data_IF_371066105979
#
_entry.id   IF_371066105979
#
_cell.length_a   1.000
_cell.length_b   1.000
_cell.length_c   1.000
_cell.angle_alpha   90.00
_cell.angle_beta   90.00
_cell.angle_gamma   90.00
#
_symmetry.space_group_name_H-M   'P 1'
#
loop_
_entity.id
_entity.type
_entity.pdbx_description
1 polymer ?
#
# COMPACT_ATOMS: atom_id res chain seq x y z
N UNK A 1 -15.53 -7.09 -11.63
CA UNK A 1 -15.33 -6.59 -10.16
C UNK A 1 -14.19 -6.31 -10.89
N UNK A 2 -13.58 -5.05 -9.58
CA UNK A 2 -12.40 -4.37 -9.78
C UNK A 2 -10.83 -4.82 -10.16
N UNK A 3 -10.64 -6.27 -9.76
CA UNK A 3 -9.96 -7.30 -9.91
C UNK A 3 -9.49 -7.33 -11.15
N UNK A 4 -10.97 -7.94 -11.89
CA UNK A 4 -10.44 -8.25 -13.33
C UNK A 4 -10.75 -6.87 -14.41
N UNK A 5 -10.76 -5.51 -14.03
CA UNK A 5 -10.39 -4.55 -14.76
C UNK A 5 -8.79 -4.15 -14.42
N UNK A 6 -8.25 -4.48 -13.43
CA UNK A 6 -7.00 -4.61 -12.78
C UNK A 6 -6.06 -5.48 -14.29
N UNK A 7 -6.38 -6.23 -14.24
CA UNK A 7 -6.07 -7.63 -15.30
C UNK A 7 -6.29 -7.48 -17.11
N UNK A 8 -7.09 -6.13 -17.11
CA UNK A 8 -7.09 -5.96 -18.55
C UNK A 8 -6.57 -4.61 -18.44
N UNK A 9 -6.12 -3.90 -18.20
CA UNK A 9 -5.26 -2.56 -17.68
C UNK A 9 -6.12 -1.15 -17.83
N UNK A 10 -7.19 -1.53 -17.76
CA UNK A 10 -8.24 0.04 -17.01
C UNK A 10 -8.14 0.76 -15.86
N UNK A 11 -6.93 1.13 -15.74
CA UNK A 11 -6.30 1.72 -14.42
C UNK A 11 -7.24 2.72 -14.33
N UNK A 12 -7.37 4.14 -15.51
CA UNK A 12 -7.85 5.49 -15.59
C UNK A 12 -9.18 5.08 -14.68
N UNK A 13 -10.23 3.95 -15.57
CA UNK A 13 -11.32 3.67 -15.03
C UNK A 13 -11.68 3.34 -13.72
N UNK A 14 -10.82 2.63 -13.31
CA UNK A 14 -10.40 2.22 -11.55
C UNK A 14 -10.21 3.17 -10.58
N UNK A 15 -9.29 3.83 -11.30
CA UNK A 15 -9.14 5.23 -10.60
C UNK A 15 -10.69 6.19 -10.27
N UNK A 16 -11.11 6.76 -11.23
CA UNK A 16 -12.64 7.31 -11.40
C UNK A 16 -13.85 6.85 -10.26
N UNK A 17 -13.15 5.33 -10.81
CA UNK A 17 -14.40 4.88 -9.38
C UNK A 17 -14.06 4.82 -8.29
N UNK A 18 -12.84 4.86 -7.92
CA UNK A 18 -12.67 4.97 -6.42
C UNK A 18 -13.04 6.83 -5.88
N UNK A 19 -12.34 7.39 -6.93
CA UNK A 19 -12.27 8.88 -6.81
C UNK A 19 -14.33 9.15 -6.52
N UNK A 20 -15.43 8.33 -7.00
CA UNK A 20 -16.15 8.85 -6.74
C UNK A 20 -16.96 7.51 -5.63
N UNK A 21 -16.72 6.76 -5.81
CA UNK A 21 -17.04 5.63 -4.38
C UNK A 21 -16.25 5.58 -3.29
N UNK A 22 -16.19 6.52 -2.58
CA UNK A 22 -14.93 6.38 -1.32
C UNK A 22 -14.80 4.44 -0.47
N UNK A 23 -16.13 3.96 -0.80
CA UNK A 23 -16.22 2.74 0.38
C UNK A 23 -15.50 2.12 -0.48
N UNK A 24 -15.46 2.25 -2.04
CA UNK A 24 -13.92 1.09 -2.47
C UNK A 24 -12.73 0.85 -1.98
N UNK A 25 -12.46 1.81 -1.12
CA UNK A 25 -10.59 1.73 -0.28
C UNK A 25 -10.75 1.12 0.59
N UNK A 26 -12.05 0.58 1.23
CA UNK A 26 -12.02 -1.01 1.62
C UNK A 26 -11.59 -2.08 1.33
N UNK A 27 -11.56 -2.27 0.08
CA UNK A 27 -11.16 -3.46 -1.09
C UNK A 27 -9.70 -3.62 -1.20
N UNK A 28 -9.16 -2.52 -0.60
CA UNK A 28 -7.56 -2.17 -1.09
C UNK A 28 -6.82 -3.65 -0.14
N UNK A 29 -7.04 -3.66 0.69
CA UNK A 29 -6.05 -4.84 1.43
C UNK A 29 -6.51 -6.49 0.99
N UNK A 30 -7.96 -6.59 0.34
CA UNK A 30 -7.75 -7.45 -0.98
C UNK A 30 -6.79 -7.51 -2.11
N UNK A 31 -7.11 -6.17 -2.88
CA UNK A 31 -6.61 -6.10 -3.80
C UNK A 31 -5.05 -6.28 -3.62
N UNK A 32 -4.58 -5.62 -2.38
CA UNK A 32 -2.69 -6.12 -2.23
C UNK A 32 -3.18 -7.48 -1.89
N UNK A 33 -3.98 -8.26 -1.14
CA UNK A 33 -3.78 -9.74 -0.85
C UNK A 33 -3.63 -10.60 -2.22
N UNK A 34 -4.19 -10.32 -3.23
CA UNK A 34 -4.71 -11.07 -4.57
C UNK A 34 -3.10 -11.78 -4.71
N UNK A 35 -3.41 -13.08 -5.38
CA UNK A 35 -2.83 -14.12 -5.60
C UNK A 35 -1.98 -13.66 -7.12
N UNK A 36 -2.62 -12.55 -7.79
CA UNK A 36 -2.43 -12.68 -9.25
C UNK A 36 -1.23 -11.43 -9.40
N UNK A 37 -0.52 -11.75 -9.38
CA UNK A 37 0.82 -10.81 -9.80
C UNK A 37 0.50 -9.12 -10.27
N UNK A 38 -0.15 -9.48 -11.80
CA UNK A 38 -0.48 -8.43 -11.78
C UNK A 38 -2.20 -7.20 -11.53
N UNK A 39 -3.04 -8.28 -10.10
CA UNK A 39 -3.49 -7.73 -9.87
C UNK A 39 -3.05 -6.78 -8.31
N UNK A 40 -1.46 -6.93 -7.90
CA UNK A 40 -1.06 -6.46 -6.80
C UNK A 40 -0.16 -5.25 -7.56
N UNK A 41 0.23 -5.43 -8.52
CA UNK A 41 0.71 -4.27 -9.54
C UNK A 41 0.21 -3.08 -9.94
N UNK A 42 -1.08 -3.49 -10.45
CA UNK A 42 -2.49 -2.43 -10.41
C UNK A 42 -2.61 -1.92 -9.28
N UNK A 43 -2.67 -2.32 -8.02
CA UNK A 43 -3.35 -2.00 -7.04
C UNK A 43 -2.11 -0.87 -6.33
N UNK A 44 -0.73 -1.35 -6.35
CA UNK A 44 0.46 -0.36 -6.04
C UNK A 44 0.15 1.01 -6.89
N UNK A 45 0.05 1.11 -8.29
CA UNK A 45 0.00 2.02 -9.15
C UNK A 45 -1.32 2.91 -8.88
N UNK A 46 -2.51 2.16 -8.47
CA UNK A 46 -3.78 2.69 -8.24
C UNK A 46 -3.55 3.44 -7.02
N UNK A 47 -3.21 2.76 -5.96
CA UNK A 47 -3.06 3.42 -4.84
C UNK A 47 -1.67 4.55 -4.69
N UNK A 48 -1.05 4.54 -5.69
CA UNK A 48 0.39 5.90 -5.26
C UNK A 48 -0.51 7.01 -6.51
N UNK A 49 -1.46 6.26 -7.66
CA UNK A 49 -2.04 7.57 -8.35
C UNK A 49 -3.17 8.68 -7.64
N UNK A 50 -3.82 7.60 -6.56
CA UNK A 50 -4.83 8.25 -6.08
C UNK A 50 -4.04 8.71 -3.78
N UNK A 51 -2.89 8.34 -4.42
CA UNK A 51 -2.09 9.63 -3.44
C UNK A 51 -1.90 10.68 -3.39
N UNK A 52 -1.71 11.01 -4.79
CA UNK A 52 -1.62 12.47 -5.37
C UNK A 52 -3.08 13.27 -5.34
N UNK A 53 -4.16 12.54 -6.42
CA UNK A 53 -5.33 12.60 -6.48
C UNK A 53 -6.13 12.94 -5.42
N UNK A 54 -6.25 11.88 -4.68
CA UNK A 54 -7.68 11.59 -2.91
C UNK A 54 -7.02 11.36 -2.29
N UNK A 55 -5.41 11.73 -1.44
CA UNK A 55 -4.76 11.63 -0.32
C UNK A 55 -5.36 11.34 0.77
N UNK A 56 -6.90 12.10 0.84
CA UNK A 56 -7.55 12.54 2.12
C UNK A 56 -7.91 10.81 2.36
N UNK A 57 -8.37 10.10 1.52
CA UNK A 57 -8.82 8.83 1.55
C UNK A 57 -8.24 7.53 1.24
N UNK A 58 -7.03 8.13 0.84
CA UNK A 58 -5.49 7.16 0.63
C UNK A 58 -5.22 6.85 2.29
N UNK A 59 -5.13 8.27 2.78
CA UNK A 59 -4.75 8.22 4.43
C UNK A 59 -6.19 7.44 5.24
N UNK A 60 -7.36 7.04 5.36
CA UNK A 60 -8.16 6.59 5.69
C UNK A 60 -7.85 4.82 5.89
N UNK A 61 -7.05 4.74 4.46
CA UNK A 61 -6.58 3.58 4.03
C UNK A 61 -5.48 2.58 4.72
N UNK A 62 -4.76 3.59 5.21
CA UNK A 62 -3.46 2.97 6.05
C UNK A 62 -3.73 1.99 7.19
N UNK A 63 -4.50 2.27 8.15
CA UNK A 63 -4.97 1.37 9.13
C UNK A 63 -5.46 0.14 8.84
N UNK A 64 -6.00 0.09 7.40
CA UNK A 64 -6.88 -1.42 6.78
C UNK A 64 -5.68 -2.10 6.29
N UNK A 65 -4.52 -1.65 5.74
CA UNK A 65 -3.63 -1.90 5.32
C UNK A 65 -2.66 -2.98 6.24
N UNK A 66 -2.21 -1.75 7.73
CA UNK A 66 -1.65 -2.45 8.22
C UNK A 66 -1.51 -3.98 8.86
N UNK A 67 -2.28 -4.62 8.78
CA UNK A 67 -2.67 -6.06 9.32
C UNK A 67 -2.14 -6.85 8.31
N UNK A 68 -1.63 -6.36 6.93
CA UNK A 68 -1.04 -7.29 6.22
C UNK A 68 0.43 -6.96 6.48
N UNK A 69 0.72 -6.57 7.31
CA UNK A 69 2.60 -6.63 7.21
C UNK A 69 2.82 -7.76 8.41
N UNK A 70 1.60 -8.49 8.83
CA UNK A 70 1.73 -9.63 9.49
C UNK A 70 1.64 -11.05 8.77
N UNK A 71 1.20 -11.00 6.87
CA UNK A 71 0.73 -11.67 6.50
C UNK A 71 2.12 -13.21 5.93
N UNK A 72 1.44 -14.49 5.91
CA UNK A 72 1.66 -15.87 5.31
C UNK A 72 3.00 -15.26 4.36
N UNK A 73 2.62 -15.04 3.63
CA UNK A 73 3.29 -14.86 2.17
C UNK A 73 4.24 -13.30 2.45
N UNK A 74 5.04 -13.48 2.11
CA UNK A 74 6.72 -12.75 2.66
C UNK A 74 6.27 -11.50 1.42
N UNK A 75 6.09 -11.78 0.01
CA UNK A 75 5.72 -10.95 -0.84
C UNK A 75 4.79 -10.27 -0.26
N UNK A 76 3.50 -10.07 -0.36
CA UNK A 76 2.71 -9.70 0.59
C UNK A 76 3.04 -8.62 1.60
N UNK A 77 4.04 -8.71 2.33
CA UNK A 77 4.32 -8.72 3.55
C UNK A 77 5.35 -7.00 2.75
N UNK A 78 6.29 -7.16 2.09
CA UNK A 78 7.21 -6.46 1.25
C UNK A 78 6.24 -5.43 0.51
N UNK A 79 5.02 -6.10 -0.19
CA UNK A 79 4.23 -4.91 -0.88
C UNK A 79 3.67 -4.01 0.21
N UNK A 80 2.87 -4.60 0.80
CA UNK A 80 2.21 -3.47 1.93
C UNK A 80 3.01 -2.66 2.56
N UNK A 81 4.55 -3.07 2.64
CA UNK A 81 5.69 -2.14 3.58
C UNK A 81 5.79 -1.34 2.55
N UNK A 82 6.61 -1.28 1.55
CA UNK A 82 6.55 -0.06 0.35
C UNK A 82 5.29 0.74 0.66
N UNK A 83 4.12 0.64 -0.29
CA UNK A 83 2.85 1.14 -0.09
C UNK A 83 2.70 1.91 1.37
N UNK A 84 2.42 1.10 2.25
CA UNK A 84 2.98 1.60 3.80
C UNK A 84 3.89 3.41 3.32
N UNK A 85 4.83 2.69 3.32
CA UNK A 85 6.44 4.35 3.37
C UNK A 85 5.83 5.34 2.08
N UNK A 86 5.09 4.76 1.08
CA UNK A 86 4.87 5.68 0.09
C UNK A 86 4.19 6.38 0.58
N UNK A 87 2.62 6.21 1.20
CA UNK A 87 1.61 6.69 1.32
C UNK A 87 1.75 7.20 2.90
N UNK A 88 2.03 6.57 4.00
CA UNK A 88 1.80 6.92 5.44
C UNK A 88 2.42 8.65 5.72
N UNK A 89 1.36 9.36 5.97
CA UNK A 89 1.40 10.61 6.92
C UNK A 89 1.70 10.52 8.32
N UNK A 90 2.08 9.59 9.08
CA UNK A 90 1.74 9.67 10.37
C UNK A 90 2.93 8.73 10.38
N UNK A 91 3.90 8.91 12.03
CA UNK A 91 4.88 7.91 12.30
C UNK A 91 4.05 6.64 12.69
N UNK A 92 4.27 5.74 11.65
CA UNK A 92 3.48 4.18 11.63
C UNK A 92 5.25 2.90 12.26
N UNK A 93 6.36 3.92 12.38
CA UNK A 93 7.29 3.23 12.21
C UNK A 93 7.64 1.99 12.76
N UNK A 94 6.85 2.19 14.31
CA UNK A 94 6.84 1.09 15.37
C UNK A 94 5.78 0.01 14.98
N UNK A 95 5.10 -0.33 13.72
CA UNK A 95 4.36 -1.17 13.10
C UNK A 95 5.02 -2.05 12.32
N UNK A 96 6.15 -1.26 11.85
CA UNK A 96 6.70 -1.80 10.63
C UNK A 96 8.35 -2.75 10.88
N UNK A 97 8.91 -1.90 12.28
CA UNK A 97 10.05 -2.71 13.10
C UNK A 97 9.88 -3.95 13.30
N UNK A 98 9.10 -4.53 13.10
CA UNK A 98 9.27 -6.17 13.18
C UNK A 98 9.90 -6.70 11.76
N UNK A 99 9.19 -6.19 10.76
CA UNK A 99 9.86 -6.40 9.09
C UNK A 99 11.24 -6.58 9.00
N UNK A 100 11.79 -5.56 10.18
CA UNK A 100 13.53 -5.38 9.30
C UNK A 100 14.19 -6.77 10.21
N UNK A 101 13.71 -7.97 11.33
CA UNK A 101 13.97 -8.82 11.45
C UNK A 101 13.09 -9.95 10.81
N UNK A 102 12.47 -9.64 9.59
CA UNK A 102 12.15 -10.61 8.76
C UNK A 102 12.86 -11.77 8.27
N UNK A 103 12.46 -13.19 8.13
CA UNK A 103 12.93 -14.19 8.07
C UNK A 103 12.94 -14.25 6.60
N UNK A 104 12.23 -13.46 5.42
CA UNK A 104 13.26 -12.91 4.03
C UNK A 104 13.72 -11.80 4.33
N UNK A 105 15.21 -11.46 3.07
CA UNK A 105 15.83 -10.22 3.21
C UNK A 105 15.03 -9.61 2.32
N UNK A 106 14.61 -9.93 1.82
CA UNK A 106 14.20 -8.60 0.71
C UNK A 106 12.90 -8.18 1.35
N UNK A 107 12.01 -8.63 2.37
CA UNK A 107 10.95 -7.73 3.16
C UNK A 107 11.77 -6.80 4.17
N UNK A 108 12.92 -7.30 4.79
CA UNK A 108 13.47 -6.71 5.07
C UNK A 108 14.30 -5.25 4.71
N UNK A 109 14.49 -5.42 3.50
CA UNK A 109 15.65 -4.08 2.85
C UNK A 109 14.40 -3.16 2.50
N UNK A 110 12.84 -4.03 2.35
CA UNK A 110 11.76 -2.85 1.66
C UNK A 110 11.11 -1.99 3.17
N UNK A 111 11.03 -2.65 4.35
CA UNK A 111 10.71 -2.16 5.46
C UNK A 111 11.85 -1.61 6.00
N UNK A 112 13.37 -1.21 5.77
CA UNK A 112 14.04 -0.52 5.84
C UNK A 112 14.08 1.05 5.26
N UNK A 113 14.04 0.74 4.36
CA UNK A 113 13.49 1.96 2.57
C UNK A 113 11.99 2.59 3.22
N UNK A 114 11.04 2.05 3.43
CA UNK A 114 9.70 2.52 3.69
C UNK A 114 9.74 3.35 5.10
N UNK A 115 10.52 2.61 6.21
CA UNK A 115 10.69 3.52 7.58
C UNK A 115 11.51 4.89 7.51
N UNK A 116 12.54 4.51 6.60
CA UNK A 116 13.47 5.53 6.18
C UNK A 116 12.46 6.92 5.65
N UNK A 117 12.07 6.58 4.51
CA UNK A 117 11.22 7.39 3.59
C UNK A 117 9.72 7.84 4.73
N UNK A 118 9.03 7.14 5.84
CA UNK A 118 8.17 7.88 6.48
C UNK A 118 9.05 9.04 7.37
N UNK A 119 9.72 8.63 8.13
CA UNK A 119 10.39 9.79 8.80
C UNK A 119 11.38 11.12 8.24
N UNK A 120 11.32 10.74 6.90
CA UNK A 120 12.32 11.55 5.63
C UNK A 120 10.68 12.49 5.46
N UNK A 121 9.62 12.01 4.77
CA UNK A 121 8.27 12.73 5.10
C UNK A 121 7.98 13.49 6.22
N UNK A 122 7.75 12.89 7.27
CA UNK A 122 7.35 13.89 8.57
C UNK A 122 8.01 14.85 9.10
N UNK A 123 9.71 13.81 9.05
CA UNK A 123 10.93 15.28 9.20
C UNK A 123 10.88 16.58 8.52
N UNK A 124 11.11 16.35 7.17
CA UNK A 124 10.40 18.13 6.11
C UNK A 124 9.29 18.41 6.19
N UNK A 125 8.51 18.03 6.79
CA UNK A 125 7.47 18.98 6.70
C UNK A 125 7.71 20.34 8.01
N UNK A 126 8.67 20.32 8.56
CA UNK A 126 8.90 21.59 9.86
C UNK A 126 9.16 22.48 8.65
#
# INVERSE_FOLDING_TARGET
MVAGHMQNGFLENIIDMFKHDPALYSMLPHLIADERLVVRIGTTALIETLNEEDRNNVQKAVPLLMPLLLHGNPNIRGDVANILGIISDSDISGSMEPLLHDNNVHVRVIAKEAIEEIKERISGGS
#
